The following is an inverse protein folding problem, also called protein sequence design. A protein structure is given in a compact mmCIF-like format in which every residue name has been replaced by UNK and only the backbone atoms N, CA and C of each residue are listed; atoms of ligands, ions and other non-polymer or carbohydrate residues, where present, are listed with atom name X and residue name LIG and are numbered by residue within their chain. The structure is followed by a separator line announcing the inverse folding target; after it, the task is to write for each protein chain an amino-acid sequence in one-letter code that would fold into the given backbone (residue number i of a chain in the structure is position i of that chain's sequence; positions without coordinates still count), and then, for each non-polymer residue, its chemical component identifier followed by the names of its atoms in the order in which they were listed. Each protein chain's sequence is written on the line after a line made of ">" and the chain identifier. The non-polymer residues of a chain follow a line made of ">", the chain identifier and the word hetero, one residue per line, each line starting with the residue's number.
data_IF_370324568501
#
_entry.id   IF_370324568501
#
_cell.length_a   1.000
_cell.length_b   1.000
_cell.length_c   1.000
_cell.angle_alpha   90.00
_cell.angle_beta   90.00
_cell.angle_gamma   90.00
#
_symmetry.space_group_name_H-M   'P 1'
#
loop_
_entity.id
_entity.type
_entity.pdbx_description
1 polymer ?
#
# COMPACT_ATOMS: atom_id res chain seq x y z
N UNK A 1 40.09 -15.61 39.89
CA UNK A 1 38.97 -15.08 40.72
C UNK A 1 39.21 -13.85 41.81
N UNK A 2 38.45 -13.18 41.56
CA UNK A 2 38.61 -11.69 41.87
C UNK A 2 37.53 -12.08 43.70
N UNK A 3 38.75 -11.97 44.69
CA UNK A 3 38.30 -11.78 46.37
C UNK A 3 38.03 -10.20 46.24
N UNK A 4 36.83 -9.59 45.93
CA UNK A 4 35.61 -8.86 45.95
C UNK A 4 35.75 -8.47 47.46
N UNK A 5 37.04 -8.08 48.50
CA UNK A 5 37.08 -7.74 49.51
C UNK A 5 35.41 -6.52 49.96
N UNK A 6 34.54 -7.01 50.66
CA UNK A 6 33.54 -6.58 51.12
C UNK A 6 33.96 -5.22 52.49
N UNK A 7 34.17 -4.19 52.05
CA UNK A 7 34.30 -3.12 53.02
C UNK A 7 33.82 -2.59 53.70
N UNK A 8 32.84 -3.09 54.58
CA UNK A 8 32.48 -3.34 55.44
C UNK A 8 31.96 -4.59 56.32
N UNK A 9 31.95 -4.74 57.87
CA UNK A 9 31.26 -5.64 58.50
C UNK A 9 29.98 -6.25 58.10
N UNK A 10 30.05 -7.78 58.04
CA UNK A 10 28.83 -8.33 58.23
C UNK A 10 28.00 -7.72 59.01
N UNK A 11 26.72 -7.40 58.78
CA UNK A 11 25.48 -6.50 59.13
C UNK A 11 24.13 -8.12 59.13
N UNK A 12 23.73 -7.41 59.81
CA UNK A 12 22.50 -8.88 60.03
C UNK A 12 22.03 -8.21 58.45
N UNK A 13 21.83 -7.57 57.91
CA UNK A 13 21.20 -8.11 56.13
C UNK A 13 21.86 -8.92 55.32
N UNK A 14 22.85 -9.00 55.71
CA UNK A 14 24.17 -10.27 54.61
C UNK A 14 23.77 -11.33 55.68
N UNK A 15 23.34 -11.67 56.90
CA UNK A 15 22.93 -12.96 57.37
C UNK A 15 21.56 -13.48 56.72
N UNK A 16 21.03 -12.40 56.98
CA UNK A 16 19.75 -12.50 56.17
C UNK A 16 19.43 -12.91 54.77
N UNK A 17 20.38 -12.65 53.90
CA UNK A 17 20.63 -12.93 52.08
C UNK A 17 20.96 -14.17 52.10
N UNK A 18 22.16 -14.50 52.65
CA UNK A 18 22.49 -15.89 52.76
C UNK A 18 21.57 -16.86 53.02
N UNK A 19 20.38 -16.46 53.88
CA UNK A 19 19.33 -17.59 54.94
C UNK A 19 18.22 -17.78 53.20
N UNK A 20 18.10 -16.70 52.52
CA UNK A 20 17.05 -16.71 51.33
C UNK A 20 17.70 -16.78 49.94
N UNK A 21 17.22 -17.97 49.35
CA UNK A 21 17.51 -18.09 47.81
C UNK A 21 16.78 -17.21 47.28
N UNK A 22 17.79 -16.49 46.36
CA UNK A 22 17.75 -15.18 45.68
C UNK A 22 16.48 -15.67 44.25
N UNK A 23 15.22 -15.55 44.47
CA UNK A 23 13.97 -15.20 43.71
C UNK A 23 13.82 -14.02 43.42
N UNK A 24 14.39 -13.35 42.41
CA UNK A 24 14.71 -12.39 41.50
C UNK A 24 12.69 -12.02 40.99
N UNK A 25 12.13 -11.09 40.85
CA UNK A 25 11.56 -10.49 40.44
C UNK A 25 11.30 -10.70 39.04
N UNK A 26 11.80 -12.00 38.46
CA UNK A 26 11.82 -12.51 36.86
C UNK A 26 10.19 -13.22 37.08
N UNK A 27 9.36 -11.83 36.10
CA UNK A 27 7.84 -12.71 35.95
C UNK A 27 8.82 -13.83 34.73
N UNK A 28 8.59 -14.54 34.72
CA UNK A 28 8.24 -15.59 33.87
C UNK A 28 7.25 -14.78 32.66
N UNK A 29 8.20 -14.23 31.85
CA UNK A 29 7.79 -13.83 30.66
C UNK A 29 6.67 -14.98 29.88
N UNK A 30 5.56 -14.77 30.02
CA UNK A 30 4.96 -15.90 29.04
C UNK A 30 4.96 -16.35 28.36
N UNK A 31 4.90 -17.57 27.76
CA UNK A 31 5.07 -18.22 26.28
C UNK A 31 5.12 -17.46 25.18
N UNK A 32 5.20 -16.83 24.39
CA UNK A 32 4.61 -16.16 23.15
C UNK A 32 3.76 -16.80 22.82
N UNK A 33 3.96 -18.39 22.39
CA UNK A 33 2.61 -18.59 21.82
C UNK A 33 1.36 -19.08 23.06
N UNK A 34 1.27 -18.85 23.91
CA UNK A 34 -0.03 -18.41 24.59
C UNK A 34 -0.45 -17.01 24.46
N UNK A 35 0.42 -15.98 24.49
CA UNK A 35 -0.17 -14.54 23.95
C UNK A 35 -0.71 -14.66 22.62
N UNK A 36 -0.09 -15.64 21.87
CA UNK A 36 -1.04 -14.92 20.23
C UNK A 36 -1.85 -16.75 20.10
N UNK A 37 -2.35 -17.41 20.98
CA UNK A 37 -2.82 -18.33 20.62
C UNK A 37 -3.70 -18.16 19.67
N UNK A 38 -4.61 -17.02 19.96
CA UNK A 38 -6.05 -16.63 19.31
C UNK A 38 -5.90 -15.97 17.79
N UNK A 39 -5.09 -15.69 17.40
CA UNK A 39 -4.33 -15.27 16.51
C UNK A 39 -3.49 -16.24 15.75
N UNK A 40 -3.05 -17.04 16.08
CA UNK A 40 -2.70 -19.09 15.45
C UNK A 40 -3.56 -19.53 14.99
N UNK A 41 -4.83 -19.67 15.88
CA UNK A 41 -6.26 -20.30 15.62
C UNK A 41 -6.75 -19.66 14.25
N UNK A 42 -6.85 -17.78 14.56
CA UNK A 42 -7.55 -17.98 13.08
C UNK A 42 -6.91 -17.32 11.79
N UNK A 43 -5.78 -17.67 12.09
CA UNK A 43 -4.65 -17.77 11.05
C UNK A 43 -4.99 -19.17 10.15
N UNK A 44 -4.66 -20.07 11.08
CA UNK A 44 -5.12 -21.37 10.59
C UNK A 44 -6.84 -22.24 10.20
N UNK A 45 -7.64 -21.31 10.66
CA UNK A 45 -9.09 -21.08 10.26
C UNK A 45 -8.98 -20.72 8.78
N UNK A 46 -8.81 -19.52 8.51
CA UNK A 46 -7.71 -18.87 7.69
C UNK A 46 -7.63 -19.75 6.34
N UNK A 47 -6.32 -20.29 6.85
CA UNK A 47 -5.73 -21.17 5.89
C UNK A 47 -6.35 -22.38 5.58
N UNK A 48 -7.38 -23.55 6.30
CA UNK A 48 -7.90 -24.05 5.98
C UNK A 48 -9.24 -23.87 5.42
N UNK A 49 -10.37 -22.33 5.47
CA UNK A 49 -10.78 -21.86 4.32
C UNK A 49 -10.13 -21.61 3.05
N UNK A 50 -9.25 -21.23 3.08
CA UNK A 50 -8.34 -21.28 1.63
C UNK A 50 -8.12 -22.39 1.05
N UNK A 51 -7.53 -23.36 2.07
CA UNK A 51 -7.23 -24.48 1.08
C UNK A 51 -8.66 -25.25 0.38
N UNK A 52 -9.59 -25.09 1.32
CA UNK A 52 -11.03 -25.82 0.91
C UNK A 52 -12.04 -24.57 -0.34
N UNK A 53 -11.53 -23.12 -0.52
CA UNK A 53 -12.14 -22.29 -1.63
C UNK A 53 -11.69 -23.31 -2.95
N UNK A 54 -9.58 -23.27 -2.55
CA UNK A 54 -9.34 -23.71 -3.52
C UNK A 54 -9.67 -25.03 -4.35
N UNK A 55 -9.98 -25.97 -3.38
CA UNK A 55 -10.64 -27.39 -3.48
C UNK A 55 -11.55 -27.43 -4.12
N UNK A 56 -12.49 -26.67 -4.02
CA UNK A 56 -14.02 -26.30 -4.36
C UNK A 56 -13.67 -25.47 -5.80
N UNK A 57 -12.74 -24.92 -6.21
CA UNK A 57 -12.63 -24.29 -7.79
C UNK A 57 -12.06 -25.49 -8.63
N UNK A 58 -10.78 -25.89 -7.75
CA UNK A 58 -10.74 -27.07 -8.59
C UNK A 58 -11.74 -28.33 -8.88
N UNK A 59 -12.55 -28.44 -7.72
CA UNK A 59 -13.27 -29.71 -8.11
C UNK A 59 -14.49 -29.00 -8.94
N UNK A 60 -14.57 -27.81 -9.64
CA UNK A 60 -15.57 -27.65 -10.63
C UNK A 60 -14.53 -27.23 -11.56
N UNK A 61 -13.16 -27.12 -12.06
CA UNK A 61 -12.47 -27.40 -13.51
C UNK A 61 -11.61 -28.28 -13.17
N UNK A 62 -12.45 -30.13 -13.20
CA UNK A 62 -11.98 -30.60 -13.72
C UNK A 62 -11.66 -30.92 -15.27
N UNK A 63 -10.35 -30.80 -15.47
CA UNK A 63 -9.64 -31.55 -16.61
C UNK A 63 -8.45 -30.22 -17.59
N UNK A 64 -7.49 -31.17 -17.46
CA UNK A 64 -6.13 -30.39 -17.81
C UNK A 64 -4.96 -30.30 -17.64
N UNK A 65 -4.33 -31.42 -16.71
CA UNK A 65 -2.96 -31.34 -16.91
C UNK A 65 -2.53 -31.58 -18.16
N UNK A 66 -1.61 -30.62 -19.18
CA UNK A 66 -0.98 -31.42 -20.19
C UNK A 66 0.34 -30.29 -20.35
N UNK A 67 1.61 -30.68 -19.82
CA UNK A 67 2.74 -29.54 -20.05
C UNK A 67 2.89 -30.24 -21.79
N UNK A 68 3.18 -29.86 -22.50
CA UNK A 68 4.64 -30.14 -23.70
C UNK A 68 4.31 -28.94 -25.25
N UNK A 69 5.50 -28.38 -24.75
CA UNK A 69 5.93 -28.25 -26.08
C UNK A 69 5.34 -27.66 -27.87
N UNK A 70 6.13 -26.83 -28.09
CA UNK A 70 5.88 -25.95 -29.47
C UNK A 70 5.70 -26.96 -30.59
N UNK A 71 4.76 -26.70 -31.68
CA UNK A 71 5.81 -27.11 -32.97
C UNK A 71 5.15 -25.02 -34.02
N UNK A 72 5.84 -25.19 -34.49
CA UNK A 72 6.51 -24.04 -35.77
C UNK A 72 5.22 -24.43 -37.06
N UNK A 73 4.91 -23.74 -37.51
CA UNK A 73 4.97 -23.76 -39.08
C UNK A 73 3.85 -24.54 -39.68
N UNK A 74 2.99 -24.07 -40.05
CA UNK A 74 2.83 -23.88 -41.88
C UNK A 74 1.52 -23.43 -42.60
N UNK A 75 1.20 -22.44 -43.09
CA UNK A 75 0.27 -21.74 -43.78
C UNK A 75 -0.73 -22.66 -44.86
N UNK A 76 -2.35 -22.29 -44.91
CA UNK A 76 -2.53 -21.82 -46.13
C UNK A 76 -4.17 -21.65 -45.57
N UNK A 77 -4.56 -20.61 -45.65
CA UNK A 77 -5.13 -19.36 -46.95
C UNK A 77 -6.12 -19.71 -48.21
N UNK A 78 -7.52 -18.98 -47.98
CA UNK A 78 -8.43 -18.67 -48.55
C UNK A 78 -8.84 -17.26 -47.99
N UNK A 79 -8.62 -16.31 -47.87
CA UNK A 79 -8.10 -15.78 -49.38
C UNK A 79 -9.76 -14.98 -50.47
N UNK A 80 -10.21 -14.17 -50.01
CA UNK A 80 -11.17 -13.46 -50.80
C UNK A 80 -12.24 -11.72 -50.14
N UNK A 81 -11.29 -10.90 -49.85
CA UNK A 81 -10.69 -9.64 -50.92
C UNK A 81 -11.68 -8.74 -50.84
N UNK A 82 -11.00 -7.52 -50.58
CA UNK A 82 -11.74 -6.27 -50.33
C UNK A 82 -10.60 -5.23 -49.64
N UNK A 83 -9.88 -5.15 -50.47
CA UNK A 83 -9.19 -3.90 -49.76
C UNK A 83 -9.95 -2.90 -49.99
N UNK A 84 -9.09 -1.78 -48.83
CA UNK A 84 -8.47 -0.74 -48.85
C UNK A 84 -7.17 -0.31 -47.86
N UNK A 85 -5.84 -0.04 -47.83
CA UNK A 85 -4.93 0.26 -46.71
C UNK A 85 -5.32 1.69 -46.58
N UNK A 86 -4.61 2.22 -45.73
CA UNK A 86 -4.26 3.66 -44.84
C UNK A 86 -5.07 4.35 -44.35
N UNK A 87 -5.25 4.59 -43.40
CA UNK A 87 -4.37 5.82 -42.93
C UNK A 87 -4.46 5.74 -40.72
N UNK A 88 -3.53 6.35 -40.39
CA UNK A 88 -3.20 7.40 -39.08
C UNK A 88 -4.31 7.62 -38.59
N UNK A 89 -5.58 6.83 -37.65
CA UNK A 89 -6.47 7.65 -36.97
C UNK A 89 -5.49 7.89 -35.60
N UNK A 90 -4.92 9.15 -36.11
CA UNK A 90 -4.88 9.80 -34.73
C UNK A 90 -6.03 10.17 -34.19
N UNK A 91 -6.58 9.55 -33.21
CA UNK A 91 -7.22 9.82 -32.23
C UNK A 91 -6.99 10.84 -31.29
N UNK A 92 -7.00 12.03 -32.23
CA UNK A 92 -7.01 13.22 -31.78
C UNK A 92 -7.89 13.14 -30.11
N UNK A 93 -7.22 12.23 -29.32
CA UNK A 93 -7.56 12.69 -27.73
C UNK A 93 -8.01 14.02 -27.27
N UNK A 94 -9.57 14.56 -27.70
CA UNK A 94 -10.32 15.88 -28.15
C UNK A 94 -9.70 16.25 -26.33
N UNK A 95 -8.25 17.30 -26.17
CA UNK A 95 -7.58 18.04 -25.13
C UNK A 95 -8.70 18.70 -24.77
N UNK A 96 -10.18 18.28 -24.51
CA UNK A 96 -11.52 18.86 -23.49
C UNK A 96 -10.27 19.08 -22.52
N UNK A 97 -10.42 21.10 -22.32
CA UNK A 97 -9.85 21.49 -20.93
C UNK A 97 -10.30 20.98 -20.02
N UNK A 98 -9.23 20.36 -18.94
CA UNK A 98 -9.28 19.40 -17.80
C UNK A 98 -10.15 20.72 -17.10
N UNK A 99 -11.57 19.93 -16.61
CA UNK A 99 -12.17 21.28 -15.61
C UNK A 99 -11.72 22.16 -14.75
N UNK A 100 -11.62 23.32 -14.72
CA UNK A 100 -11.11 23.57 -13.46
C UNK A 100 -11.71 23.13 -12.22
N UNK A 101 -10.69 22.91 -11.31
CA UNK A 101 -10.64 22.63 -9.70
C UNK A 101 -11.48 23.47 -9.26
N UNK A 102 -12.28 22.73 -8.54
CA UNK A 102 -12.83 23.64 -7.54
C UNK A 102 -11.87 23.68 -6.55
N UNK A 103 -11.05 24.64 -6.29
CA UNK A 103 -10.29 24.83 -4.95
C UNK A 103 -10.95 24.83 -3.55
N UNK A 104 -12.48 25.31 -3.49
CA UNK A 104 -13.04 25.12 -1.98
C UNK A 104 -13.69 23.95 -1.82
N UNK A 105 -13.18 23.07 -2.60
CA UNK A 105 -13.56 21.59 -2.22
C UNK A 105 -12.47 21.06 -0.98
N UNK A 106 -13.27 20.30 0.04
CA UNK A 106 -12.70 19.57 1.37
C UNK A 106 -11.47 18.63 0.68
N UNK A 107 -9.97 18.88 1.16
CA UNK A 107 -9.27 17.57 0.37
C UNK A 107 -8.73 16.94 1.83
N UNK A 108 -8.83 16.00 1.84
CA UNK A 108 -7.85 15.06 2.93
C UNK A 108 -6.80 14.26 2.11
N UNK A 109 -5.58 14.78 2.78
CA UNK A 109 -4.32 14.21 2.29
C UNK A 109 -3.70 13.10 3.12
N UNK A 110 -4.03 12.11 2.92
CA UNK A 110 -3.41 10.80 3.52
C UNK A 110 -1.95 10.03 3.47
N UNK A 111 -1.19 10.23 4.00
CA UNK A 111 0.57 10.23 4.55
C UNK A 111 0.04 8.24 3.85
N UNK A 112 0.57 7.59 2.75
CA UNK A 112 0.54 6.15 2.86
C UNK A 112 1.86 5.77 2.47
N UNK A 113 3.02 6.46 2.45
CA UNK A 113 4.23 6.43 1.86
C UNK A 113 5.65 5.80 3.05
N UNK A 114 4.96 6.53 4.48
CA UNK A 114 5.70 5.79 5.65
C UNK A 114 7.00 7.16 5.64
N UNK A 115 6.52 7.90 5.03
CA UNK A 115 7.88 9.11 5.19
C UNK A 115 6.66 10.72 6.13
N UNK A 116 7.86 10.69 7.28
CA UNK A 116 7.49 11.84 7.71
C UNK A 116 7.69 12.78 7.71
N UNK A 117 6.62 13.49 7.41
CA UNK A 117 6.09 14.92 7.65
C UNK A 117 5.33 14.99 5.85
N UNK A 118 5.05 13.82 5.38
CA UNK A 118 4.80 13.60 3.68
C UNK A 118 3.36 14.44 3.56
N UNK A 119 2.42 14.31 4.62
CA UNK A 119 1.33 14.75 4.35
C UNK A 119 1.45 16.50 4.59
N UNK A 120 1.99 16.47 5.66
CA UNK A 120 2.41 18.11 5.67
C UNK A 120 3.00 18.86 4.48
N UNK A 121 3.79 18.50 3.98
CA UNK A 121 4.54 18.97 2.72
C UNK A 121 3.98 18.79 1.81
N UNK A 122 2.36 18.15 1.32
CA UNK A 122 1.60 18.26 0.38
C UNK A 122 0.59 18.89 0.88
N UNK A 123 0.28 18.97 2.05
CA UNK A 123 -0.78 20.34 2.40
C UNK A 123 -0.19 22.02 2.30
N UNK A 124 0.65 22.10 2.35
CA UNK A 124 1.72 23.26 2.15
C UNK A 124 1.55 23.26 0.52
N UNK A 125 1.52 22.37 -0.33
CA UNK A 125 1.93 22.82 -1.69
C UNK A 125 0.54 22.95 -2.30
N UNK A 126 -0.51 22.25 -1.75
CA UNK A 126 -1.81 22.53 -2.20
C UNK A 126 -2.69 23.99 -1.59
N UNK A 127 -2.18 24.25 -0.25
CA UNK A 127 -2.34 25.66 0.16
C UNK A 127 -1.93 26.67 -0.94
N UNK A 128 -1.07 26.25 -1.16
CA UNK A 128 0.45 27.13 -2.44
C UNK A 128 -0.43 27.49 -3.62
N UNK A 129 -1.14 26.14 -3.84
CA UNK A 129 -1.55 26.50 -5.17
C UNK A 129 -3.32 26.73 -4.87
N UNK A 130 -3.54 27.19 -3.95
CA UNK A 130 -4.78 27.96 -3.64
C UNK A 130 -5.56 27.11 -3.19
N UNK A 131 -5.70 25.74 -2.78
CA UNK A 131 -6.79 24.87 -1.97
C UNK A 131 -7.31 25.55 -0.96
N UNK A 132 -8.05 25.99 -0.59
CA UNK A 132 -8.82 26.50 0.93
C UNK A 132 -9.09 25.71 2.14
N UNK A 133 -9.56 24.16 1.86
CA UNK A 133 -9.52 23.35 2.68
C UNK A 133 -8.84 22.23 2.73
N UNK A 134 -7.98 22.16 3.55
CA UNK A 134 -6.73 20.94 3.24
C UNK A 134 -7.22 20.32 4.46
N UNK A 135 -6.74 19.22 4.85
CA UNK A 135 -6.63 18.12 6.14
C UNK A 135 -5.81 17.29 5.80
N UNK A 136 -5.05 16.62 6.91
CA UNK A 136 -4.23 15.66 6.91
C UNK A 136 -4.66 14.43 7.37
N UNK A 137 -3.93 13.49 7.38
CA UNK A 137 -4.01 12.34 8.02
C UNK A 137 -2.46 11.49 7.76
N UNK A 138 -2.79 10.39 8.69
CA UNK A 138 -1.33 9.12 8.20
C UNK A 138 -2.39 7.50 8.34
N UNK A 139 -2.33 6.88 6.74
CA UNK A 139 -2.53 5.62 6.99
C UNK A 139 -2.21 4.52 7.79
N UNK A 140 -2.94 3.44 8.07
CA UNK A 140 -1.62 2.44 8.90
C UNK A 140 -1.20 1.60 8.72
N UNK A 141 -1.57 1.81 7.12
CA UNK A 141 -0.71 0.64 6.36
C UNK A 141 -0.01 1.56 5.16
N UNK A 142 1.06 1.29 4.44
CA UNK A 142 1.85 1.94 3.39
C UNK A 142 1.36 1.31 1.97
N UNK A 143 1.21 2.00 1.48
CA UNK A 143 0.50 1.97 -0.06
C UNK A 143 2.13 2.20 -1.22
N UNK A 144 1.46 1.75 -2.22
CA UNK A 144 3.47 1.59 -3.19
C UNK A 144 2.94 2.73 -4.42
N UNK A 145 1.23 2.71 -4.66
CA UNK A 145 1.09 3.66 -5.62
C UNK A 145 0.27 5.13 -5.61
N UNK A 146 0.69 6.21 -6.03
CA UNK A 146 -0.56 7.41 -5.04
C UNK A 146 -1.69 7.34 -5.99
N UNK A 147 -2.79 7.64 -5.06
CA UNK A 147 -4.47 7.79 -5.17
C UNK A 147 -5.02 8.83 -5.06
N UNK A 148 -5.78 9.38 -5.74
CA UNK A 148 -6.92 10.58 -5.57
C UNK A 148 -8.39 9.78 -5.83
N UNK A 149 -9.19 9.59 -4.62
CA UNK A 149 -10.49 9.45 -4.36
C UNK A 149 -11.12 10.95 -4.61
N UNK A 150 -12.17 10.63 -4.70
CA UNK A 150 -13.68 11.61 -4.69
C UNK A 150 -15.01 10.68 -4.22
N UNK A 151 -15.86 11.08 -3.62
CA UNK A 151 -16.93 10.00 -3.09
C UNK A 151 -18.04 10.38 -3.94
N UNK A 152 -18.29 11.87 -4.48
CA UNK A 152 -19.87 12.10 -4.89
C UNK A 152 -19.05 12.22 -6.39
N UNK A 153 -20.20 11.87 -7.38
CA UNK A 153 -19.45 11.96 -8.82
C UNK A 153 -19.72 13.75 -9.14
N UNK A 154 -20.08 15.09 -8.68
CA UNK A 154 -19.91 15.74 -8.90
C UNK A 154 -18.57 16.77 -8.33
N UNK A 155 -18.04 15.91 -7.57
CA UNK A 155 -16.45 15.93 -7.29
C UNK A 155 -15.70 15.70 -8.41
N UNK A 156 -15.75 14.79 -9.32
CA UNK A 156 -15.15 13.61 -10.36
C UNK A 156 -14.35 14.93 -10.52
N UNK A 157 -14.34 15.66 -11.35
CA UNK A 157 -13.58 16.82 -11.97
C UNK A 157 -12.83 17.12 -11.27
N UNK A 158 -12.96 18.21 -10.07
CA UNK A 158 -12.05 18.50 -9.18
C UNK A 158 -10.82 17.15 -8.51
N UNK A 159 -11.29 16.34 -8.54
CA UNK A 159 -10.40 14.59 -8.12
C UNK A 159 -9.67 14.69 -9.24
N UNK A 160 -10.33 14.46 -10.21
CA UNK A 160 -9.44 14.51 -11.78
C UNK A 160 -7.89 15.33 -11.68
N UNK A 161 -8.73 16.97 -11.58
CA UNK A 161 -7.64 17.83 -11.88
C UNK A 161 -6.34 17.79 -10.24
N UNK A 162 -6.90 17.52 -9.30
CA UNK A 162 -5.59 17.51 -8.37
C UNK A 162 -4.95 15.72 -8.72
N UNK A 163 -5.14 14.79 -9.48
CA UNK A 163 -4.86 13.96 -9.40
C UNK A 163 -3.61 14.12 -10.35
N UNK A 164 -4.14 14.84 -11.93
CA UNK A 164 -3.05 15.02 -12.66
C UNK A 164 -1.82 16.23 -11.89
N UNK A 165 -2.47 17.34 -11.17
CA UNK A 165 -1.64 17.92 -10.12
C UNK A 165 -0.46 17.19 -9.61
N UNK A 166 -0.99 16.27 -8.56
CA UNK A 166 0.01 15.25 -7.56
C UNK A 166 0.40 13.70 -8.32
N UNK A 167 -0.03 14.31 -9.72
CA UNK A 167 0.65 12.62 -10.67
C UNK A 167 0.51 11.63 -9.90
N UNK A 168 -0.85 11.39 -9.35
CA UNK A 168 -1.91 10.15 -9.32
C UNK A 168 -2.32 9.26 -10.45
N UNK A 169 -2.50 10.06 -11.29
CA UNK A 169 -3.11 9.34 -12.74
C UNK A 169 -4.84 9.62 -12.68
N UNK A 170 -5.60 8.11 -12.90
CA UNK A 170 -6.80 8.48 -12.82
C UNK A 170 -7.63 8.64 -11.81
N UNK A 171 -8.17 9.30 -11.22
CA UNK A 171 -9.23 9.55 -10.12
C UNK A 171 -10.08 8.27 -9.54
N UNK A 172 -10.07 7.84 -8.68
CA UNK A 172 -11.12 6.63 -8.75
C UNK A 172 -12.12 7.19 -7.53
N UNK A 173 -13.82 6.41 -7.96
CA UNK A 173 -14.66 6.76 -6.65
C UNK A 173 -14.40 6.16 -5.46
N UNK A 174 -14.76 6.15 -4.21
CA UNK A 174 -14.35 5.30 -3.38
C UNK A 174 -15.86 6.03 -2.11
N UNK A 175 -16.25 5.49 -1.52
CA UNK A 175 -16.78 5.54 0.09
C UNK A 175 -15.94 5.40 1.31
N UNK A 176 -14.77 5.30 1.21
CA UNK A 176 -14.34 4.65 1.89
C UNK A 176 -13.99 5.96 3.20
N UNK A 177 -14.00 7.19 3.13
CA UNK A 177 -13.11 8.00 3.24
C UNK A 177 -14.91 9.28 3.07
N UNK A 178 -14.72 9.85 4.55
CA UNK A 178 -15.53 10.95 4.62
C UNK A 178 -15.43 12.40 3.62
N UNK A 179 -14.14 12.52 3.60
CA UNK A 179 -14.23 13.57 2.85
C UNK A 179 -14.24 13.74 1.51
N UNK A 180 -14.87 14.75 0.67
CA UNK A 180 -15.18 15.26 -1.00
C UNK A 180 -13.70 14.64 -1.48
N UNK A 181 -12.82 15.04 -1.24
CA UNK A 181 -11.77 14.60 -2.09
C UNK A 181 -10.69 14.45 -0.89
N UNK A 182 -9.82 12.99 -1.39
CA UNK A 182 -8.93 12.01 -0.59
C UNK A 182 -7.85 11.67 -1.39
N UNK A 183 -5.90 12.64 -0.93
CA UNK A 183 -5.33 11.93 -1.77
C UNK A 183 -4.44 11.46 -0.86
N UNK A 184 -3.99 10.00 -1.25
CA UNK A 184 -3.30 9.07 -0.72
C UNK A 184 -2.27 9.17 -1.02
N UNK A 185 -1.27 9.98 -0.94
CA UNK A 185 0.13 10.45 -1.21
C UNK A 185 1.31 9.30 -0.49
N UNK A 186 2.67 8.95 -1.23
CA UNK A 186 3.67 7.75 -1.37
C UNK A 186 4.53 8.56 -1.55
N UNK A 187 5.35 9.58 -2.50
CA UNK A 187 6.10 10.13 -2.78
C UNK A 187 5.92 11.92 -2.39
N UNK A 188 7.12 12.07 -2.73
CA UNK A 188 7.11 13.94 -1.97
C UNK A 188 6.85 14.89 -3.37
N UNK A 189 6.35 15.55 -3.31
CA UNK A 189 6.15 16.65 -4.35
C UNK A 189 6.88 17.01 -5.03
N UNK A 190 7.61 16.62 -6.58
CA UNK A 190 8.13 16.78 -7.68
C UNK A 190 8.63 15.84 -8.01
N UNK A 191 8.68 14.29 -7.14
CA UNK A 191 9.40 13.31 -7.17
C UNK A 191 8.29 12.31 -8.81
N UNK A 192 9.08 12.82 -9.73
CA UNK A 192 8.52 12.02 -10.68
C UNK A 192 8.87 10.96 -10.71
N UNK A 193 7.65 10.17 -10.78
CA UNK A 193 7.68 8.18 -11.36
C UNK A 193 7.18 7.92 -12.28
N UNK A 194 8.13 8.66 -13.08
CA UNK A 194 8.44 8.32 -14.65
C UNK A 194 9.35 7.36 -14.71
N UNK A 195 8.89 6.24 -14.76
CA UNK A 195 8.92 4.70 -15.11
C UNK A 195 9.32 4.89 -16.55
N UNK A 196 11.25 4.82 -16.56
CA UNK A 196 11.76 4.95 -17.65
C UNK A 196 13.42 4.48 -17.52
N UNK A 197 13.50 2.89 -17.75
CA UNK A 197 14.18 2.27 -18.18
C UNK A 197 15.60 1.84 -17.78
N UNK A 198 15.57 0.79 -17.08
CA UNK A 198 16.66 0.02 -16.33
C UNK A 198 17.63 -0.41 -17.79
N UNK A 199 18.03 0.44 -18.74
CA UNK A 199 19.20 0.54 -20.28
C UNK A 199 20.60 0.13 -19.50
N UNK A 200 20.58 -1.23 -19.08
CA UNK A 200 21.63 -2.31 -19.04
C UNK A 200 22.41 -1.79 -20.57
N UNK A 201 23.26 -1.10 -21.14
CA UNK A 201 24.02 -1.82 -22.24
C UNK A 201 25.06 -0.57 -22.20
N UNK A 202 26.58 -0.56 -22.17
CA UNK A 202 27.38 0.11 -22.13
C UNK A 202 28.90 -0.12 -21.47
#
# INVERSE_FOLDING_TARGET
>A
MADSQYPYPPDRFDDEADAVSFHGAHRAELPFWRENLLYIIIIGAAAVLLIVLLFFIGSMGGGGDDRAEDPTSAAASEEAAGEESAEEGEGEASEEPAPEADKSTPVLVVNAGAINGLAGTWSDELEGEGWEDVSVTTADNAQQEPVVFYRAEEDAGTAQALAELVGAGEARQSDEYDAAVTFVAVNEPGEDTGGEDSGDEG
#
